data_IF_855377756884
#
_entry.id   IF_855377756884
#
_cell.length_a   1.000
_cell.length_b   1.000
_cell.length_c   1.000
_cell.angle_alpha   90.00
_cell.angle_beta   90.00
_cell.angle_gamma   90.00
#
_symmetry.space_group_name_H-M   'P 1'
#
loop_
_entity.id
_entity.type
_entity.pdbx_description
1 polymer ?
#
# COMPACT_ATOMS: atom_id res chain seq x y z
N UNK A 1 3.68 -14.29 -9.61
CA UNK A 1 2.35 -13.73 -9.03
C UNK A 1 1.16 -14.81 -8.59
N UNK A 2 2.37 -16.23 -8.89
CA UNK A 2 1.05 -17.41 -8.15
C UNK A 2 0.54 -17.18 -6.74
N UNK A 3 1.36 -16.34 -5.96
CA UNK A 3 1.09 -16.53 -4.78
C UNK A 3 0.07 -15.27 -4.16
N UNK A 4 -0.28 -14.44 -5.01
CA UNK A 4 -1.00 -13.51 -5.26
C UNK A 4 -2.33 -13.62 -5.81
N UNK A 5 -3.92 -14.19 -4.84
CA UNK A 5 -4.50 -14.23 -5.13
C UNK A 5 -5.86 -13.23 -5.32
N UNK A 6 -6.26 -12.94 -6.60
CA UNK A 6 -7.09 -11.63 -7.57
C UNK A 6 -8.10 -12.14 -6.26
N UNK A 7 -8.62 -10.79 -5.40
CA UNK A 7 -9.94 -10.85 -4.93
C UNK A 7 -10.89 -9.79 -5.57
N UNK A 8 -12.04 -9.85 -5.89
CA UNK A 8 -12.86 -9.06 -6.34
C UNK A 8 -13.52 -7.91 -5.81
N UNK A 9 -13.94 -8.79 -4.29
CA UNK A 9 -14.65 -8.12 -3.18
C UNK A 9 -14.21 -6.21 -3.05
N UNK A 10 -15.06 -5.58 -2.94
CA UNK A 10 -14.73 -4.22 -2.38
C UNK A 10 -15.36 -3.33 -1.40
N UNK A 11 -16.42 -4.78 -0.59
CA UNK A 11 -16.66 -4.52 0.72
C UNK A 11 -15.56 -4.80 1.94
N UNK A 12 -14.37 -4.79 2.39
CA UNK A 12 -13.56 -5.22 3.19
C UNK A 12 -13.13 -3.92 4.80
N UNK A 13 -12.18 -4.31 5.39
CA UNK A 13 -11.45 -3.19 6.33
C UNK A 13 -10.22 -2.19 5.57
N UNK A 14 -9.87 -0.69 6.12
CA UNK A 14 -8.72 -0.40 5.69
C UNK A 14 -7.76 -1.43 5.66
N UNK A 15 -6.68 -1.02 5.03
CA UNK A 15 -5.58 -1.97 5.59
C UNK A 15 -4.31 -0.90 5.44
N UNK A 16 -3.29 -1.04 6.06
CA UNK A 16 -1.89 -0.61 6.34
C UNK A 16 -0.86 -1.46 6.60
N UNK A 17 0.02 -1.96 6.24
CA UNK A 17 1.05 -2.82 5.93
C UNK A 17 2.37 -2.01 5.87
N UNK A 18 3.52 -2.27 7.11
CA UNK A 18 4.86 -1.17 7.21
C UNK A 18 5.08 -2.08 8.58
N UNK A 19 6.76 -1.59 8.95
CA UNK A 19 7.15 -1.63 10.17
C UNK A 19 6.65 -0.39 11.08
N UNK A 20 6.11 -0.61 12.28
CA UNK A 20 5.22 0.26 12.59
C UNK A 20 6.43 1.36 13.76
N UNK A 21 6.99 2.41 12.75
CA UNK A 21 8.03 3.09 12.87
C UNK A 21 7.55 4.79 12.47
N UNK A 22 7.92 5.55 12.52
CA UNK A 22 7.72 7.10 12.70
C UNK A 22 7.80 7.28 11.05
N UNK A 23 8.97 7.11 10.33
CA UNK A 23 9.18 7.33 9.11
C UNK A 23 8.02 6.66 8.08
N UNK A 24 6.98 5.50 8.92
CA UNK A 24 6.32 4.63 8.28
C UNK A 24 5.10 5.38 8.48
N UNK A 25 4.70 6.16 9.39
CA UNK A 25 3.11 7.50 8.95
C UNK A 25 2.02 6.66 9.56
N UNK A 26 2.24 5.63 10.33
CA UNK A 26 0.79 4.84 10.55
C UNK A 26 -0.14 5.87 11.69
N UNK A 27 0.01 7.41 12.02
CA UNK A 27 -1.10 8.15 12.65
C UNK A 27 -1.45 8.87 11.56
N UNK A 28 -1.22 9.31 9.97
CA UNK A 28 -1.90 9.57 8.93
C UNK A 28 -3.03 8.66 8.72
N UNK A 29 -2.73 6.90 8.81
CA UNK A 29 -3.82 6.30 7.90
C UNK A 29 -4.87 6.44 9.38
N UNK A 30 -4.36 6.12 10.33
CA UNK A 30 -5.30 6.11 11.83
C UNK A 30 -5.89 6.88 12.05
N UNK A 31 -5.66 8.72 11.69
CA UNK A 31 -6.08 9.94 11.35
C UNK A 31 -7.92 9.46 10.41
N UNK A 32 -6.81 8.73 9.07
CA UNK A 32 -8.24 8.94 7.99
C UNK A 32 -9.70 7.57 8.55
N UNK A 33 -8.80 6.86 9.07
CA UNK A 33 -9.51 5.38 9.90
C UNK A 33 -10.71 6.23 10.76
N UNK A 34 -10.00 6.95 11.61
CA UNK A 34 -11.28 7.53 12.35
C UNK A 34 -11.87 8.92 12.02
N UNK A 35 -11.86 9.54 11.16
CA UNK A 35 -12.57 10.01 10.56
C UNK A 35 -13.94 9.75 10.19
N UNK A 36 -13.31 8.52 9.49
CA UNK A 36 -14.32 7.81 9.26
C UNK A 36 -15.53 6.56 9.50
N UNK A 37 -14.78 6.69 11.30
CA UNK A 37 -15.33 5.80 12.23
C UNK A 37 -15.51 4.32 11.93
N UNK A 38 -14.04 3.95 10.65
CA UNK A 38 -14.14 2.69 10.27
C UNK A 38 -12.36 1.65 11.32
N UNK A 39 -12.50 0.88 10.87
CA UNK A 39 -11.53 -0.05 11.38
C UNK A 39 -10.09 -0.03 10.61
N UNK A 40 -9.04 0.38 10.97
CA UNK A 40 -7.76 -0.36 10.07
C UNK A 40 -7.19 -1.29 10.80
N UNK A 41 -6.76 -1.92 9.70
CA UNK A 41 -6.50 -3.39 9.89
C UNK A 41 -4.62 -2.96 9.95
N UNK A 42 -3.56 -3.34 10.59
CA UNK A 42 -2.57 -2.69 10.85
C UNK A 42 -1.58 -4.08 10.76
N UNK A 43 -1.07 -4.47 9.34
CA UNK A 43 0.18 -5.75 9.58
C UNK A 43 1.89 -5.40 9.58
N UNK A 44 2.26 -6.03 10.30
CA UNK A 44 3.63 -5.25 10.40
C UNK A 44 4.22 -5.80 12.03
N UNK A 45 5.63 -5.57 12.04
CA UNK A 45 6.24 -5.29 13.41
C UNK A 45 6.44 -3.95 13.95
N UNK A 46 5.82 -4.16 15.18
CA UNK A 46 6.37 -3.16 15.64
C UNK A 46 7.59 -2.75 16.44
N UNK A 47 8.34 -1.54 16.13
CA UNK A 47 9.56 -1.81 15.91
C UNK A 47 9.63 -0.46 16.99
N UNK A 48 9.04 0.71 17.19
CA UNK A 48 8.58 1.60 17.93
C UNK A 48 7.47 1.66 19.01
N UNK A 49 7.81 0.75 20.02
CA UNK A 49 6.78 0.88 21.04
C UNK A 49 6.10 2.08 21.58
N UNK A 50 6.86 2.95 21.63
CA UNK A 50 6.73 4.37 22.40
C UNK A 50 5.21 5.28 21.67
N UNK A 51 5.97 4.95 19.79
CA UNK A 51 5.15 5.73 18.52
C UNK A 51 3.97 4.69 18.88
N UNK A 52 3.82 3.22 18.31
CA UNK A 52 2.85 2.59 18.88
C UNK A 52 1.42 2.90 19.95
N UNK A 53 2.05 2.89 21.14
CA UNK A 53 0.94 3.60 22.55
C UNK A 53 0.91 4.84 22.31
N UNK A 54 1.56 5.94 21.72
CA UNK A 54 1.42 7.18 21.68
C UNK A 54 -0.12 7.07 20.12
N UNK A 55 0.18 6.34 19.13
CA UNK A 55 -1.19 6.65 18.11
C UNK A 55 -2.53 6.42 18.79
N UNK A 56 -1.94 4.71 20.07
CA UNK A 56 -2.88 4.16 20.32
C UNK A 56 -4.22 4.86 21.10
N UNK A 57 -3.28 5.96 22.23
CA UNK A 57 -3.97 6.52 23.41
C UNK A 57 -4.50 8.09 22.51
N UNK A 58 -4.09 8.42 21.43
CA UNK A 58 -4.76 9.60 20.71
C UNK A 58 -6.08 9.48 19.92
N UNK A 59 -6.54 8.17 19.72
CA UNK A 59 -7.54 7.67 19.26
C UNK A 59 -8.30 6.41 19.87
N UNK A 60 -10.34 6.36 19.44
CA UNK A 60 -10.88 5.69 20.35
C UNK A 60 -10.49 4.20 20.32
N UNK A 61 -10.73 3.64 21.36
CA UNK A 61 -10.17 2.11 21.51
C UNK A 61 -11.02 1.16 19.90
N UNK A 62 -10.49 0.62 19.18
CA UNK A 62 -10.67 -0.03 18.23
C UNK A 62 -10.71 0.62 17.34
N UNK A 63 -10.25 1.80 16.58
CA UNK A 63 -10.23 2.03 15.95
C UNK A 63 -9.07 1.53 15.00
N UNK A 64 -7.63 0.88 15.63
CA UNK A 64 -6.49 -0.08 15.10
C UNK A 64 -7.33 -1.66 15.41
N UNK A 65 -7.28 -2.02 14.49
CA UNK A 65 -6.90 -3.94 14.55
C UNK A 65 -5.52 -4.38 14.07
N UNK A 66 -4.40 -4.58 15.53
CA UNK A 66 -3.12 -4.94 15.31
C UNK A 66 -3.68 -6.14 15.35
N UNK A 67 -2.96 -6.83 13.83
CA UNK A 67 -2.97 -7.45 12.88
C UNK A 67 -1.70 -8.43 12.84
N UNK A 68 -0.56 -8.30 13.97
CA UNK A 68 0.94 -8.40 13.61
C UNK A 68 1.29 -8.67 12.56
N UNK A 69 2.66 -9.64 12.39
CA UNK A 69 3.25 -9.64 10.98
C UNK A 69 2.62 -11.49 10.48
N UNK A 70 2.74 -11.17 9.41
CA UNK A 70 2.46 -12.10 8.77
C UNK A 70 3.33 -12.70 7.36
N UNK A 71 3.06 -13.79 7.27
CA UNK A 71 3.97 -14.18 6.10
C UNK A 71 3.29 -13.93 4.86
N UNK A 72 4.37 -13.70 3.63
CA UNK A 72 3.92 -12.97 2.59
C UNK A 72 2.52 -13.91 1.98
N UNK A 73 2.78 -15.00 2.30
CA UNK A 73 1.39 -16.32 1.75
C UNK A 73 -0.15 -16.23 2.80
N UNK A 74 0.60 -15.63 3.52
CA UNK A 74 -0.79 -15.20 4.78
C UNK A 74 -1.59 -13.87 4.67
N UNK A 75 -0.24 -12.83 4.54
CA UNK A 75 -0.42 -11.35 4.12
C UNK A 75 -1.56 -10.99 3.51
N UNK A 76 -0.88 -11.80 2.17
CA UNK A 76 -1.76 -11.64 0.78
C UNK A 76 -3.28 -11.86 0.52
N UNK A 77 -3.61 -12.76 1.88
CA UNK A 77 -5.09 -13.27 1.88
C UNK A 77 -5.83 -12.58 2.01
N UNK A 78 -4.99 -11.44 3.52
CA UNK A 78 -5.95 -10.79 4.07
C UNK A 78 -5.88 -9.39 3.49
N UNK A 79 -4.82 -9.13 3.10
CA UNK A 79 -5.20 -7.82 2.66
C UNK A 79 -5.44 -7.68 1.00
N UNK A 80 -5.86 -8.91 0.46
CA UNK A 80 -7.05 -9.08 -0.53
C UNK A 80 -8.50 -9.01 -0.22
N UNK A 81 -8.95 -8.67 0.71
CA UNK A 81 -10.00 -8.71 1.38
C UNK A 81 -10.01 -7.30 1.77
N UNK A 82 -8.99 -6.61 1.97
CA UNK A 82 -9.12 -4.88 2.19
C UNK A 82 -9.73 -4.06 0.95
N UNK A 83 -10.56 -3.12 1.49
CA UNK A 83 -11.09 -2.31 0.37
C UNK A 83 -9.72 -1.43 -0.40
N UNK A 84 -9.15 -0.90 0.08
CA UNK A 84 -8.10 0.15 -0.23
C UNK A 84 -7.00 -0.57 1.15
N UNK A 85 -5.72 -0.09 1.04
CA UNK A 85 -4.05 -0.08 1.20
C UNK A 85 -3.96 1.55 1.43
N UNK A 86 -4.00 1.77 2.43
CA UNK A 86 -3.30 3.05 2.74
C UNK A 86 -1.70 3.27 2.72
N UNK A 87 -1.04 3.74 2.21
CA UNK A 87 0.61 4.06 2.73
C UNK A 87 0.62 5.46 2.58
N UNK A 88 2.09 5.66 4.05
CA UNK A 88 1.74 7.57 4.05
C UNK A 88 2.91 7.33 4.65
N UNK A 89 3.96 7.14 3.85
CA UNK A 89 5.30 7.46 4.45
C UNK A 89 5.80 8.84 4.13
N UNK A 90 6.80 8.57 5.49
CA UNK A 90 7.05 10.17 5.79
C UNK A 90 8.77 10.64 5.33
N UNK A 91 9.02 9.49 4.74
CA UNK A 91 10.35 9.52 3.88
C UNK A 91 10.14 9.53 2.41
N UNK A 92 11.00 9.66 1.84
CA UNK A 92 11.11 9.16 0.32
C UNK A 92 11.40 7.64 0.23
N UNK A 93 9.69 6.70 0.04
CA UNK A 93 9.92 5.43 -0.02
C UNK A 93 11.27 4.70 -1.25
N UNK A 94 12.11 4.26 -1.33
CA UNK A 94 12.42 3.75 -2.33
C UNK A 94 11.39 2.95 -3.78
N UNK A 95 10.56 2.20 -3.28
CA UNK A 95 10.07 1.20 -4.38
C UNK A 95 8.44 1.18 -3.95
N UNK A 96 8.05 0.40 -2.74
CA UNK A 96 6.95 0.35 -2.23
C UNK A 96 6.14 -1.49 -2.91
N UNK A 97 7.19 -1.96 -2.31
CA UNK A 97 6.42 -3.37 -2.44
C UNK A 97 5.28 -3.61 -2.07
N UNK A 98 5.04 -3.86 -0.44
CA UNK A 98 3.49 -3.45 -0.27
C UNK A 98 2.46 -2.70 -0.92
N UNK A 99 2.76 -2.02 -2.06
CA UNK A 99 1.83 -1.23 -3.18
C UNK A 99 1.55 -2.45 -4.47
N UNK A 100 2.78 -2.88 -4.91
CA UNK A 100 2.52 -4.36 -5.82
C UNK A 100 1.95 -5.12 -5.06
N UNK A 101 2.16 -5.31 -4.12
CA UNK A 101 1.52 -6.74 -3.66
C UNK A 101 -0.06 -6.19 -3.45
N UNK A 102 -0.35 -5.55 -2.86
CA UNK A 102 -1.97 -5.02 -2.80
C UNK A 102 -2.76 -4.92 -4.12
N UNK A 103 -2.31 -4.40 -5.02
CA UNK A 103 -2.42 -4.36 -6.47
C UNK A 103 -2.60 -5.15 -7.02
N UNK A 104 -1.77 -6.55 -6.91
CA UNK A 104 -1.73 -7.59 -7.24
C UNK A 104 -2.78 -8.48 -7.16
N UNK A 105 -3.46 -8.22 -5.52
CA UNK A 105 -4.47 -8.51 -4.82
C UNK A 105 -5.71 -8.61 -5.43
N UNK A 106 -5.74 -7.37 -6.59
CA UNK A 106 -6.59 -6.54 -6.86
C UNK A 106 -7.34 -5.28 -5.63
N UNK A 107 -6.68 -4.94 -4.52
CA UNK A 107 -6.66 -3.66 -3.96
C UNK A 107 -5.91 -2.69 -4.33
N UNK A 108 -6.79 -1.60 -4.44
CA UNK A 108 -6.23 -0.34 -5.03
C UNK A 108 -5.97 0.51 -3.84
N UNK A 109 -4.70 1.38 -3.62
CA UNK A 109 -3.91 2.10 -3.19
C UNK A 109 -4.02 3.74 -3.30
N UNK A 110 -3.85 4.00 -1.85
CA UNK A 110 -3.79 5.18 -1.64
C UNK A 110 -2.34 5.80 -1.06
N UNK A 111 -1.49 6.78 -1.40
CA UNK A 111 -0.65 6.38 -1.01
C UNK A 111 -0.04 8.22 -1.21
N UNK A 112 0.90 8.99 -0.26
CA UNK A 112 1.44 10.02 -0.56
C UNK A 112 2.65 10.01 -1.43
N UNK A 113 2.80 10.74 -2.15
CA UNK A 113 3.55 10.97 -3.32
C UNK A 113 5.31 11.46 -2.72
N UNK A 114 5.69 10.16 -2.60
CA UNK A 114 7.08 10.22 -2.17
C UNK A 114 7.93 9.06 -2.39
N UNK A 115 8.41 8.94 -3.35
CA UNK A 115 9.10 8.50 -4.26
C UNK A 115 8.84 6.88 -4.76
N UNK A 116 8.63 6.09 -4.59
CA UNK A 116 7.90 5.00 -5.44
C UNK A 116 7.05 4.74 -6.09
N UNK A 117 6.19 5.20 -4.39
CA UNK A 117 4.66 5.48 -5.06
C UNK A 117 4.06 5.97 -6.15
N UNK A 118 4.93 6.87 -6.32
CA UNK A 118 4.51 8.04 -7.61
C UNK A 118 4.35 7.26 -8.69
N UNK A 119 5.46 6.41 -8.73
CA UNK A 119 6.34 5.78 -10.00
C UNK A 119 5.07 4.79 -10.28
N UNK A 120 4.54 3.74 -9.52
CA UNK A 120 3.50 2.96 -8.73
C UNK A 120 2.27 3.07 -9.54
N UNK A 121 1.75 4.15 -8.42
CA UNK A 121 0.19 4.35 -8.38
C UNK A 121 0.18 5.29 -10.04
N UNK A 122 -0.61 4.42 -10.68
CA UNK A 122 -1.37 5.27 -11.67
C UNK A 122 -3.06 6.14 -11.18
N UNK A 123 -2.80 7.39 -11.01
CA UNK A 123 -3.57 8.33 -10.06
C UNK A 123 -4.94 8.25 -11.00
N UNK A 124 -5.92 7.60 -10.41
CA UNK A 124 -7.32 7.60 -10.92
C UNK A 124 -7.44 6.16 -11.68
N UNK A 125 -6.76 5.22 -11.74
CA UNK A 125 -6.78 3.82 -12.36
C UNK A 125 -6.40 2.82 -11.53
N UNK A 126 -5.33 3.01 -10.98
CA UNK A 126 -4.80 1.76 -9.84
C UNK A 126 -4.84 2.30 -8.10
N UNK A 127 -5.26 3.23 -7.89
CA UNK A 127 -5.45 4.15 -7.10
C UNK A 127 -5.22 5.54 -6.74
N UNK A 128 -5.27 6.28 -5.55
CA UNK A 128 -4.60 7.72 -5.54
C UNK A 128 -3.42 8.11 -4.90
N UNK A 129 -3.14 9.34 -5.59
CA UNK A 129 -1.80 10.21 -4.72
C UNK A 129 -2.66 11.28 -4.49
N UNK A 130 -2.14 11.48 -2.99
CA UNK A 130 -2.18 12.66 -2.40
C UNK A 130 -0.80 13.46 -2.14
N UNK A 131 -0.68 14.51 -1.88
CA UNK A 131 0.67 15.33 -1.67
C UNK A 131 0.91 14.67 -0.22
N UNK A 132 2.48 14.72 0.04
CA UNK A 132 2.87 14.39 0.99
C UNK A 132 2.18 15.21 2.26
N UNK A 133 1.92 14.31 3.92
CA UNK A 133 1.46 14.73 4.22
C UNK A 133 -0.18 15.59 4.42
N UNK A 134 -0.76 15.10 3.18
CA UNK A 134 -2.21 15.16 3.43
C UNK A 134 -3.00 14.90 3.24
N UNK A 135 -3.38 14.14 4.47
CA UNK A 135 -4.11 13.29 4.93
C UNK A 135 -5.72 13.62 4.80
N UNK A 136 -5.97 14.95 5.00
CA UNK A 136 -7.44 15.18 4.38
C UNK A 136 -7.91 15.11 2.65
N UNK A 137 -6.81 15.23 2.10
CA UNK A 137 -7.17 14.63 0.88
C UNK A 137 -7.17 13.39 0.68
N UNK A 138 -6.20 12.28 1.64
CA UNK A 138 -6.12 10.95 1.48
C UNK A 138 -7.29 10.25 1.92
N UNK A 139 -8.49 10.75 2.77
CA UNK A 139 -9.62 11.21 3.47
C UNK A 139 -10.83 11.03 2.05
N UNK A 140 -10.40 11.88 1.53
CA UNK A 140 -11.98 12.29 0.55
C UNK A 140 -11.20 11.49 -0.54
N UNK A 141 -10.12 10.77 -0.71
CA UNK A 141 -10.26 9.36 -1.79
C UNK A 141 -10.13 7.85 -1.38
N UNK A 142 -10.41 8.37 0.14
CA UNK A 142 -11.45 6.86 0.28
C UNK A 142 -12.70 6.92 0.20
N UNK A 143 -13.32 7.83 0.34
CA UNK A 143 -14.87 8.33 -0.15
C UNK A 143 -15.05 7.60 -1.58
N UNK A 144 -14.42 7.82 -2.65
CA UNK A 144 -14.37 7.75 -4.04
C UNK A 144 -13.55 6.68 -4.29
N UNK A 145 -13.38 5.42 -3.37
CA UNK A 145 -12.08 4.29 -3.92
C UNK A 145 -12.91 3.73 -5.38
N UNK A 146 -14.16 3.28 -4.21
CA UNK A 146 -15.04 2.59 -5.37
C UNK A 146 -15.03 2.56 -6.93
N UNK A 147 -14.50 3.58 -7.06
CA UNK A 147 -14.42 4.27 -8.61
C UNK A 147 -13.31 3.51 -9.43
N UNK A 148 -12.33 3.18 -8.48
CA UNK A 148 -10.88 2.03 -8.90
C UNK A 148 -12.30 0.41 -9.12
N UNK A 149 -11.65 0.13 -10.42
CA UNK A 149 -11.58 -1.14 -10.78
C UNK A 149 -10.56 -2.12 -9.99
N UNK A 150 -10.79 -2.91 -8.91
CA UNK A 150 -9.80 -3.83 -9.03
C UNK A 150 -9.10 -4.81 -10.04
N UNK A 151 -9.58 -4.81 -10.76
CA UNK A 151 -9.01 -5.92 -12.29
C UNK A 151 -8.26 -4.86 -12.84
N UNK A 152 -8.22 -3.72 -12.98
CA UNK A 152 -7.16 -2.73 -13.65
C UNK A 152 -5.84 -2.24 -12.45
N UNK A 153 -5.77 -2.90 -10.99
CA UNK A 153 -4.49 -2.82 -10.27
C UNK A 153 -4.30 -4.03 -11.08
N UNK A 154 -4.51 -5.57 -10.41
CA UNK A 154 -4.15 -6.55 -11.36
C UNK A 154 -3.28 -6.58 -12.63
N UNK A 155 -4.36 -5.68 -13.81
CA UNK A 155 -3.27 -5.80 -14.64
C UNK A 155 -2.37 -4.92 -15.25
N UNK A 156 -2.19 -3.90 -14.34
CA UNK A 156 -0.90 -3.25 -14.20
C UNK A 156 0.01 -3.76 -13.82
N UNK A 157 0.23 -4.61 -12.10
CA UNK A 157 0.98 -5.36 -12.05
C UNK A 157 1.63 -6.72 -12.92
N UNK A 158 0.17 -7.41 -13.56
CA UNK A 158 0.80 -8.08 -14.48
C UNK A 158 2.16 -7.92 -15.54
N UNK A 159 1.48 -6.33 -16.30
CA UNK A 159 2.16 -5.56 -17.33
C UNK A 159 3.40 -4.74 -16.93
N UNK A 160 3.91 -4.66 -15.60
CA UNK A 160 4.85 -3.79 -15.42
C UNK A 160 5.66 -4.21 -13.89
N UNK A 161 5.20 -5.84 -13.27
CA UNK A 161 5.71 -5.33 -12.07
C UNK A 161 6.11 -7.48 -12.04
N UNK A 162 5.53 -8.34 -12.91
CA UNK A 162 5.73 -9.47 -12.55
C UNK A 162 7.30 -9.92 -12.44
N UNK A 163 7.67 -11.05 -12.41
CA UNK A 163 9.32 -11.62 -12.01
C UNK A 163 9.54 -11.61 -13.56
N UNK A 164 8.67 -12.41 -14.56
CA UNK A 164 8.61 -12.12 -15.97
C UNK A 164 9.80 -10.36 -16.53
N UNK A 165 8.44 -10.13 -16.53
CA UNK A 165 8.50 -8.67 -16.33
C UNK A 165 9.85 -7.48 -16.38
N UNK A 166 10.31 -7.59 -15.04
CA UNK A 166 11.22 -7.49 -14.30
C UNK A 166 12.64 -8.43 -14.81
N UNK A 167 12.65 -9.55 -14.64
CA UNK A 167 13.44 -10.25 -15.32
C UNK A 167 14.01 -9.58 -16.97
N UNK A 168 13.30 -9.45 -17.46
CA UNK A 168 13.98 -8.74 -18.97
C UNK A 168 14.04 -7.45 -18.69
N UNK A 169 13.60 -6.28 -18.04
CA UNK A 169 13.96 -4.86 -17.74
C UNK A 169 15.56 -5.16 -17.24
N UNK A 170 15.89 -5.75 -15.81
CA UNK A 170 17.35 -6.21 -15.84
C UNK A 170 18.60 -6.49 -16.81
N UNK A 171 17.89 -7.84 -17.50
CA UNK A 171 18.73 -8.15 -18.69
C UNK A 171 18.92 -6.84 -19.97
N UNK A 172 17.81 -6.23 -20.44
CA UNK A 172 17.82 -5.28 -21.01
C UNK A 172 18.70 -4.07 -20.29
N UNK A 173 18.62 -3.70 -19.38
CA UNK A 173 19.88 -2.26 -18.69
C UNK A 173 21.10 -3.18 -18.89
N UNK A 174 21.38 -4.52 -18.66
CA UNK A 174 22.86 -4.97 -18.19
C UNK A 174 22.92 -5.01 -19.52
N UNK A 175 22.82 -5.29 -21.09
CA UNK A 175 22.86 -5.53 -21.88
C UNK A 175 23.68 -4.28 -22.90
N UNK A 176 22.17 -3.02 -22.46
CA UNK A 176 22.46 -1.79 -22.33
C UNK A 176 24.24 -0.83 -21.92
N UNK A 177 24.00 -1.08 -21.06
CA UNK A 177 25.39 -1.05 -20.03
C UNK A 177 26.67 -1.68 -20.67
N UNK A 178 26.73 -2.86 -21.11
CA UNK A 178 27.62 -3.93 -21.57
C UNK A 178 28.00 -2.97 -23.12
N UNK A 179 27.06 -2.48 -24.08
CA UNK A 179 27.39 -2.25 -25.50
C UNK A 179 28.00 -0.72 -24.86
N UNK A 180 27.60 0.20 -23.74
CA UNK A 180 28.08 1.84 -23.88
C UNK A 180 29.66 1.48 -23.31
N UNK A 181 30.32 0.53 -22.77
CA UNK A 181 31.60 -0.28 -22.57
C UNK A 181 32.24 -0.59 -23.31
N UNK A 182 31.71 -1.11 -24.74
CA UNK A 182 32.55 -1.62 -25.46
C UNK A 182 33.57 -0.55 -26.24
#
# INVERSE_FOLDING_TARGET
>A
LDNYIFQESIKGPLGWVGRVAPEKGLEDAVFVANELGEKLNVWGVIEDENYASKIEQSYPRGTIDWMGFLSTNELQKQLGKCRVLLNTPKWNEAYGNVIVEALACGVPVIAYKRGGPSEIIQHGKTGYLADPDDKETMLSYVEIIEKIKRKKCREWVEKNASTEIFANKVVNWLNKVINEYK
#
